data_IF_209297092323
#
_entry.id   IF_209297092323
#
_cell.length_a   1.000
_cell.length_b   1.000
_cell.length_c   1.000
_cell.angle_alpha   90.00
_cell.angle_beta   90.00
_cell.angle_gamma   90.00
#
_symmetry.space_group_name_H-M   'P 1'
#
loop_
_entity.id
_entity.type
_entity.pdbx_description
1 polymer ?
#
# COMPACT_ATOMS: atom_id res chain seq x y z
N UNK A 1 -3.36 -7.07 7.77
CA UNK A 1 -4.77 -6.83 7.37
C UNK A 1 -4.28 -5.72 5.61
N UNK A 2 -4.85 -6.60 4.56
CA UNK A 2 -4.83 -5.47 3.45
C UNK A 2 -6.24 -5.63 2.89
N UNK A 3 -6.51 -3.69 3.03
CA UNK A 3 -7.90 -3.40 1.93
C UNK A 3 -7.60 -3.04 0.34
N UNK A 4 -8.39 -3.47 -0.30
CA UNK A 4 -8.21 -3.10 -1.65
C UNK A 4 -9.83 -2.02 -1.83
N UNK A 5 -9.56 -0.69 -2.17
CA UNK A 5 -10.76 -0.35 -2.66
C UNK A 5 -11.05 0.91 -3.91
N UNK A 6 -11.87 1.02 -4.48
CA UNK A 6 -12.27 1.82 -5.94
C UNK A 6 -11.18 2.80 -6.17
N UNK A 7 -10.26 2.95 -5.95
CA UNK A 7 -9.03 3.76 -6.58
C UNK A 7 -8.39 3.58 -7.77
N UNK A 8 -7.69 4.04 -8.38
CA UNK A 8 -6.90 3.31 -9.33
C UNK A 8 -5.25 3.27 -8.32
N UNK A 9 -4.56 2.25 -8.98
CA UNK A 9 -3.44 1.63 -8.17
C UNK A 9 -3.37 0.35 -7.79
N UNK A 10 -4.48 -0.74 -8.65
CA UNK A 10 -4.24 -2.15 -8.52
C UNK A 10 -2.79 -2.49 -8.70
N UNK A 11 -2.02 -1.95 -9.51
CA UNK A 11 0.24 -2.17 -9.46
C UNK A 11 -0.12 -2.36 -7.92
N UNK A 12 0.12 -1.21 -6.95
CA UNK A 12 0.61 -1.43 -6.07
C UNK A 12 0.18 -2.04 -4.93
N UNK A 13 -1.53 -2.68 -5.20
CA UNK A 13 -1.81 -3.68 -4.46
C UNK A 13 -1.61 -4.91 -3.97
N UNK A 14 -1.18 -5.32 -5.75
CA UNK A 14 -0.35 -6.61 -5.91
C UNK A 14 0.36 -6.64 -5.48
N UNK A 15 1.41 -5.24 -6.14
CA UNK A 15 2.92 -5.94 -5.45
C UNK A 15 3.38 -5.63 -4.00
N UNK A 16 2.60 -5.25 -3.00
CA UNK A 16 2.35 -4.96 -1.74
C UNK A 16 2.32 -6.73 -1.07
N UNK A 17 0.80 -7.44 -2.08
CA UNK A 17 0.78 -8.59 -1.80
C UNK A 17 1.35 -9.99 -2.24
N UNK A 18 2.46 -9.01 -3.05
CA UNK A 18 3.15 -10.34 -3.24
C UNK A 18 4.11 -10.50 -2.28
N UNK A 19 5.03 -9.81 -2.08
CA UNK A 19 6.28 -8.69 -1.13
C UNK A 19 5.97 -9.28 0.26
N UNK A 20 4.72 -9.19 0.96
CA UNK A 20 4.11 -9.46 2.11
C UNK A 20 4.12 -11.42 2.41
N UNK A 21 3.45 -11.82 1.44
CA UNK A 21 3.61 -13.24 1.48
C UNK A 21 4.38 -13.90 0.76
N UNK A 22 5.71 -13.51 0.09
CA UNK A 22 7.35 -14.09 -0.14
C UNK A 22 7.75 -13.70 1.11
N UNK A 23 7.55 -12.51 2.27
CA UNK A 23 8.30 -12.78 3.33
C UNK A 23 7.61 -13.82 4.21
N UNK A 24 6.73 -14.38 4.06
CA UNK A 24 5.93 -15.56 5.31
C UNK A 24 5.17 -14.81 5.98
N UNK A 25 4.52 -13.93 5.96
CA UNK A 25 3.55 -12.82 6.49
C UNK A 25 2.11 -13.90 6.12
N UNK A 26 1.00 -13.90 6.72
CA UNK A 26 -0.23 -14.21 6.88
C UNK A 26 -0.67 -13.02 6.35
N UNK A 27 -1.76 -12.83 5.32
CA UNK A 27 -2.34 -11.48 4.54
C UNK A 27 -3.60 -12.05 4.72
N UNK A 28 -4.74 -11.00 5.33
CA UNK A 28 -6.41 -11.05 5.35
C UNK A 28 -6.27 -10.16 4.58
N UNK A 29 -7.11 -10.24 3.28
CA UNK A 29 -7.30 -8.97 2.05
C UNK A 29 -9.60 -9.13 2.23
N UNK A 30 -9.75 -7.91 2.49
CA UNK A 30 -10.50 -7.56 2.14
C UNK A 30 -10.67 -6.76 0.73
N UNK A 31 -11.60 -7.33 -0.55
CA UNK A 31 -11.13 -5.90 -1.52
C UNK A 31 -12.75 -5.49 -1.71
N UNK A 32 -13.12 -4.46 -1.60
CA UNK A 32 -14.70 -3.91 -1.76
C UNK A 32 -15.05 -4.26 -3.73
N UNK A 33 -16.19 -3.82 -3.62
CA UNK A 33 -17.37 -4.24 -5.19
C UNK A 33 -16.84 -2.98 -6.22
N UNK A 34 -16.14 -2.07 -5.59
CA UNK A 34 -15.40 -1.25 -6.83
C UNK A 34 -14.06 -1.44 -7.24
N UNK A 35 -13.48 -2.05 -5.78
CA UNK A 35 -11.97 -2.78 -5.81
C UNK A 35 -11.56 -3.88 -6.75
N UNK A 36 -13.01 -4.84 -6.97
CA UNK A 36 -12.79 -6.04 -7.69
C UNK A 36 -13.12 -5.13 -9.21
N UNK A 37 -13.81 -4.26 -9.40
CA UNK A 37 -13.62 -3.74 -10.89
C UNK A 37 -12.07 -3.27 -11.46
N UNK A 38 -11.68 -2.35 -10.15
CA UNK A 38 -10.24 -2.16 -10.49
C UNK A 38 -9.38 -3.12 -10.64
N UNK A 39 -9.30 -4.24 -9.79
CA UNK A 39 -8.33 -5.10 -9.95
C UNK A 39 -8.51 -5.77 -11.44
N UNK A 40 -9.80 -5.83 -11.76
CA UNK A 40 -10.46 -6.30 -13.27
C UNK A 40 -9.83 -5.43 -14.50
N UNK A 41 -10.15 -4.24 -14.54
CA UNK A 41 -10.12 -3.10 -15.20
C UNK A 41 -8.39 -2.91 -15.64
N UNK A 42 -7.42 -2.79 -14.92
CA UNK A 42 -6.22 -2.75 -14.35
C UNK A 42 -4.92 -3.64 -14.72
N UNK A 43 -5.29 -4.75 -14.34
CA UNK A 43 -4.94 -6.02 -13.87
C UNK A 43 -5.53 -7.47 -14.39
N UNK A 44 -6.04 -7.16 -15.37
CA UNK A 44 -7.06 -8.46 -15.69
C UNK A 44 -7.71 -9.66 -14.52
N UNK A 45 -7.53 -9.22 -13.48
CA UNK A 45 -7.98 -10.32 -12.10
C UNK A 45 -9.67 -10.10 -12.76
N UNK A 46 -10.54 -11.64 -12.64
CA UNK A 46 -11.18 -11.52 -13.06
C UNK A 46 -12.10 -12.67 -11.64
N UNK A 47 -11.06 -13.41 -10.93
CA UNK A 47 -11.29 -14.20 -9.93
C UNK A 47 -10.54 -13.82 -8.76
N UNK A 48 -10.90 -13.41 -7.59
CA UNK A 48 -10.48 -13.16 -6.22
C UNK A 48 -9.97 -14.30 -5.78
N UNK A 49 -9.32 -15.17 -6.19
CA UNK A 49 -7.96 -16.39 -6.10
C UNK A 49 -6.38 -15.85 -5.34
N UNK A 50 -6.22 -16.85 -4.69
CA UNK A 50 -4.57 -16.64 -4.24
C UNK A 50 -3.55 -16.77 -5.46
N UNK A 51 -3.82 -17.79 -6.85
CA UNK A 51 -3.47 -17.84 -7.84
C UNK A 51 -3.25 -16.86 -8.93
N UNK A 52 -4.49 -16.12 -8.72
CA UNK A 52 -4.65 -15.03 -9.98
C UNK A 52 -4.02 -13.52 -9.18
N UNK A 53 -4.10 -13.54 -7.88
CA UNK A 53 -3.65 -12.20 -7.36
C UNK A 53 -2.06 -12.26 -6.58
N UNK A 54 -1.72 -13.49 -6.74
CA UNK A 54 -0.37 -13.44 -6.92
C UNK A 54 0.24 -15.14 -7.58
N UNK A 55 0.62 -14.51 -8.54
CA UNK A 55 0.78 -16.06 -9.64
C UNK A 55 2.13 -16.71 -9.18
N UNK A 56 3.01 -15.33 -8.78
CA UNK A 56 4.42 -15.56 -8.96
C UNK A 56 4.95 -16.39 -7.22
N UNK A 57 3.45 -16.34 -6.41
CA UNK A 57 3.93 -17.24 -4.71
C UNK A 57 3.84 -18.15 -4.50
N UNK A 58 4.39 -19.60 -4.70
CA UNK A 58 3.41 -20.77 -4.51
C UNK A 58 3.24 -21.23 -2.78
N UNK A 59 1.55 -21.61 -3.17
CA UNK A 59 0.89 -21.64 -1.88
C UNK A 59 1.21 -20.55 -0.48
N UNK A 60 0.15 -19.71 -1.35
CA UNK A 60 0.26 -18.23 -0.52
C UNK A 60 -0.72 -18.48 0.87
N UNK A 61 -0.12 -17.70 1.85
CA UNK A 61 -0.79 -17.49 3.35
C UNK A 61 -1.94 -16.20 3.05
N UNK A 62 -2.48 -16.48 1.76
CA UNK A 62 -3.78 -14.97 2.01
C UNK A 62 -5.05 -15.90 1.79
N UNK A 63 -5.69 -14.90 3.08
CA UNK A 63 -7.31 -15.42 3.21
C UNK A 63 -7.99 -14.10 2.51
N UNK A 64 -8.60 -14.72 2.29
CA UNK A 64 -9.84 -13.71 1.74
C UNK A 64 -10.94 -13.58 1.69
N UNK A 65 -11.29 -11.99 2.62
CA UNK A 65 -12.79 -12.05 3.27
C UNK A 65 -13.68 -11.42 2.20
N UNK A 66 -14.85 -11.92 1.79
CA UNK A 66 -16.18 -11.41 1.62
C UNK A 66 -16.10 -9.89 2.26
N UNK A 67 -16.26 -8.95 1.21
CA UNK A 67 -16.75 -7.62 1.48
C UNK A 67 -17.65 -6.79 2.16
N UNK A 68 -19.04 -7.97 1.90
CA UNK A 68 -20.05 -7.87 2.94
C UNK A 68 -20.25 -8.58 4.01
N UNK A 69 -19.25 -9.27 4.22
CA UNK A 69 -19.25 -10.39 5.72
C UNK A 69 -18.70 -9.34 7.16
N UNK A 70 -19.55 -8.67 7.63
CA UNK A 70 -18.83 -7.93 8.37
C UNK A 70 -19.08 -8.43 9.91
N UNK A 71 -19.40 -9.59 9.80
CA UNK A 71 -19.09 -10.42 11.30
C UNK A 71 -18.24 -11.56 11.48
N UNK A 72 -17.25 -11.17 9.68
CA UNK A 72 -15.78 -11.71 9.93
C UNK A 72 -15.16 -11.74 10.89
N UNK A 73 -14.05 -12.40 11.54
CA UNK A 73 -13.41 -12.36 12.44
C UNK A 73 -12.33 -11.43 12.78
N UNK A 74 -11.77 -10.56 11.54
CA UNK A 74 -11.14 -9.17 10.98
C UNK A 74 -11.89 -7.94 11.29
N UNK A 75 -13.44 -8.40 12.03
CA UNK A 75 -14.15 -7.01 12.32
C UNK A 75 -14.25 -7.33 13.48
N UNK A 76 -13.37 -7.56 14.34
CA UNK A 76 -13.27 -8.20 15.47
C UNK A 76 -12.36 -7.54 16.39
N UNK A 77 -12.20 -6.62 17.59
CA UNK A 77 -11.06 -5.87 18.44
C UNK A 77 -10.11 -7.22 18.85
N UNK A 78 -11.38 -8.36 19.47
CA UNK A 78 -9.95 -9.54 19.77
C UNK A 78 -9.64 -9.70 18.62
N UNK A 79 -9.52 -9.96 17.38
CA UNK A 79 -8.63 -10.58 16.36
C UNK A 79 -7.11 -9.65 16.25
N UNK A 80 -6.18 -10.59 17.07
CA UNK A 80 -5.00 -9.95 16.61
C UNK A 80 -3.85 -9.56 15.28
N UNK A 81 -3.77 -8.59 15.11
CA UNK A 81 -2.87 -8.60 13.87
C UNK A 81 -1.86 -7.24 14.32
N UNK A 82 -0.56 -7.25 13.15
CA UNK A 82 0.27 -6.24 13.42
C UNK A 82 -0.05 -5.16 12.77
N UNK A 83 -1.06 -5.02 11.74
CA UNK A 83 -1.59 -3.35 11.63
C UNK A 83 -2.49 -3.51 10.21
N UNK A 84 -2.69 -2.81 9.79
CA UNK A 84 -3.65 -2.63 7.83
C UNK A 84 -2.99 -1.64 7.54
N UNK A 85 -3.39 -1.79 6.13
CA UNK A 85 -3.09 -0.70 4.87
C UNK A 85 -4.64 -1.00 4.13
N UNK A 86 -4.92 0.26 3.91
CA UNK A 86 -6.17 0.44 2.90
C UNK A 86 -5.20 0.89 1.58
N UNK A 87 -5.14 -0.09 0.68
CA UNK A 87 -3.77 0.70 -1.01
C UNK A 87 -4.91 -0.44 -2.18
N UNK A 88 -5.28 0.50 -2.82
CA UNK A 88 -5.59 1.86 -2.75
C UNK A 88 -6.46 2.10 -2.27
N UNK A 89 -6.89 3.47 -1.45
CA UNK A 89 -8.03 3.87 -0.80
C UNK A 89 -9.06 5.02 -1.46
N UNK A 90 -9.80 4.79 -1.84
CA UNK A 90 -10.82 5.82 -2.40
C UNK A 90 -11.21 6.56 -1.64
N UNK A 91 -11.80 7.82 -2.15
CA UNK A 91 -12.70 8.91 -1.45
C UNK A 91 -14.21 8.44 -0.52
N UNK A 92 -14.58 7.51 -1.27
CA UNK A 92 -15.65 6.74 -0.43
C UNK A 92 -14.86 5.95 0.15
N UNK A 93 -13.99 4.91 0.91
CA UNK A 93 -14.00 4.33 1.73
C UNK A 93 -13.09 5.57 2.87
N UNK A 94 -12.15 6.15 2.21
CA UNK A 94 -11.80 7.53 3.26
C UNK A 94 -12.94 7.91 3.95
N UNK A 95 -13.89 8.33 3.23
CA UNK A 95 -15.28 9.31 4.31
C UNK A 95 -16.03 8.16 4.71
N UNK A 96 -15.73 6.87 4.69
CA UNK A 96 -16.45 6.26 5.51
C UNK A 96 -15.57 5.56 6.46
N UNK A 97 -14.37 5.35 6.78
CA UNK A 97 -13.69 5.62 7.96
C UNK A 97 -13.47 6.14 8.70
N UNK A 98 -13.37 7.94 8.43
CA UNK A 98 -13.18 9.03 8.81
C UNK A 98 -14.70 9.29 9.83
N UNK A 99 -15.86 8.84 9.44
CA UNK A 99 -17.32 9.00 9.67
C UNK A 99 -17.38 8.43 10.75
N UNK A 100 -16.70 6.87 10.78
CA UNK A 100 -17.39 5.68 11.72
C UNK A 100 -18.61 4.89 10.97
N UNK A 101 -18.74 4.82 9.64
CA UNK A 101 -19.13 4.13 9.09
C UNK A 101 -18.79 3.06 8.66
N UNK A 102 -19.32 1.52 9.59
CA UNK A 102 -18.56 0.46 9.44
C UNK A 102 -19.67 -0.19 8.63
N UNK A 103 -20.29 0.16 7.54
CA UNK A 103 -21.22 -0.68 6.43
C UNK A 103 -20.65 -1.58 5.55
N UNK A 104 -19.42 -1.69 5.78
CA UNK A 104 -18.94 -3.00 4.56
C UNK A 104 -17.92 -3.54 6.01
N UNK A 105 -16.90 -4.76 5.18
CA UNK A 105 -15.77 -5.30 6.24
C UNK A 105 -14.64 -4.39 6.19
N UNK A 106 -14.34 -3.55 4.86
CA UNK A 106 -12.92 -3.21 4.89
C UNK A 106 -13.29 -2.24 5.73
N UNK A 107 -14.21 -1.16 5.74
CA UNK A 107 -14.27 0.24 6.85
C UNK A 107 -14.30 -0.40 8.08
N UNK A 108 -14.93 -0.93 8.34
CA UNK A 108 -15.33 -2.04 9.70
C UNK A 108 -13.60 -2.92 10.75
N UNK A 109 -12.95 -3.15 9.68
CA UNK A 109 -11.80 -3.25 9.99
C UNK A 109 -10.98 -2.20 9.94
N UNK A 110 -10.87 -1.39 9.24
CA UNK A 110 -10.18 -0.40 9.43
C UNK A 110 -10.33 0.71 10.53
N UNK A 111 -11.61 0.49 10.84
CA UNK A 111 -12.24 1.45 12.08
C UNK A 111 -11.78 0.49 13.59
N UNK A 112 -11.91 -0.72 13.22
CA UNK A 112 -11.72 -1.26 14.67
C UNK A 112 -10.28 -1.72 14.92
N UNK A 113 -9.22 -1.67 13.75
CA UNK A 113 -7.64 -1.30 13.59
C UNK A 113 -7.29 -0.35 14.26
N UNK A 114 -7.75 0.61 14.15
CA UNK A 114 -7.85 2.52 14.98
C UNK A 114 -8.17 2.41 16.48
N UNK A 115 -9.58 1.59 16.24
CA UNK A 115 -9.72 1.94 18.31
C UNK A 115 -9.02 1.13 18.67
N UNK A 116 -8.62 0.12 18.37
CA UNK A 116 -7.29 -0.86 18.98
C UNK A 116 -6.11 -0.39 19.41
N UNK A 117 -5.67 0.74 18.85
CA UNK A 117 -4.25 1.30 18.26
C UNK A 117 -3.98 0.84 17.67
N UNK A 118 -4.01 -0.23 16.86
CA UNK A 118 -2.97 -0.58 15.77
C UNK A 118 -2.83 -0.27 14.81
N UNK A 119 -1.69 -0.15 13.85
CA UNK A 119 -1.08 0.28 12.65
C UNK A 119 -2.12 0.50 11.69
N UNK A 120 -2.73 1.88 11.37
CA UNK A 120 -3.86 1.89 10.81
C UNK A 120 -3.08 2.40 9.15
N UNK A 121 -2.70 2.23 7.83
CA UNK A 121 -2.05 3.13 6.66
C UNK A 121 -3.11 3.01 6.04
N UNK A 122 -3.73 4.68 5.61
CA UNK A 122 -4.25 4.68 4.20
C UNK A 122 -3.41 5.40 3.20
N UNK A 123 -3.60 4.48 2.19
CA UNK A 123 -3.43 5.50 0.98
C UNK A 123 -4.02 5.71 0.18
N UNK A 124 -4.40 6.93 0.17
CA UNK A 124 -5.60 7.87 -0.33
C UNK A 124 -4.92 8.11 -1.98
N UNK A 125 -5.67 7.71 -3.02
CA UNK A 125 -5.15 8.41 -4.30
C UNK A 125 -6.33 9.12 -5.01
N UNK A 126 -7.04 10.26 -4.77
CA UNK A 126 -7.40 11.16 -5.67
C UNK A 126 -6.45 12.49 -6.09
N UNK A 127 -6.97 12.71 -7.66
CA UNK A 127 -6.01 14.03 -8.09
C UNK A 127 -7.34 14.70 -8.42
N UNK A 128 -7.72 16.28 -8.72
CA UNK A 128 -7.08 17.35 -7.24
C UNK A 128 -8.38 16.58 -6.04
N UNK A 129 -7.51 16.63 -5.39
CA UNK A 129 -7.97 16.65 -3.90
C UNK A 129 -9.39 17.43 -3.35
N UNK A 130 -10.07 17.21 -2.81
CA UNK A 130 -11.39 17.92 -2.58
C UNK A 130 -11.16 18.20 -1.23
N UNK A 131 -11.82 19.17 -1.10
CA UNK A 131 -12.11 20.05 0.52
C UNK A 131 -12.25 18.68 1.65
N UNK A 132 -13.42 18.19 1.43
CA UNK A 132 -13.96 16.89 1.91
C UNK A 132 -12.91 15.63 2.10
N UNK A 133 -12.25 15.80 1.22
CA UNK A 133 -11.14 14.36 1.13
C UNK A 133 -10.03 15.09 2.31
N UNK A 134 -9.42 16.27 2.57
CA UNK A 134 -8.79 16.96 3.09
C UNK A 134 -8.79 16.66 4.47
N UNK A 135 -10.53 17.15 4.54
CA UNK A 135 -10.73 16.84 6.04
C UNK A 135 -11.24 15.43 6.65
N UNK A 136 -11.61 14.61 5.95
CA UNK A 136 -11.37 13.27 6.45
C UNK A 136 -10.04 12.88 6.19
N UNK A 137 -8.92 13.05 5.61
CA UNK A 137 -7.59 12.96 6.19
C UNK A 137 -7.13 13.16 7.21
N UNK A 138 -7.41 14.58 7.52
CA UNK A 138 -7.34 15.52 9.21
C UNK A 138 -7.65 14.56 9.95
N UNK A 139 -9.33 14.03 10.31
CA UNK A 139 -10.00 13.27 11.23
C UNK A 139 -8.98 12.12 11.35
N UNK A 140 -8.58 11.70 10.34
CA UNK A 140 -7.93 10.21 9.83
C UNK A 140 -6.99 10.32 10.93
N UNK A 141 -5.79 11.07 10.69
CA UNK A 141 -4.46 11.35 11.25
C UNK A 141 -4.81 11.74 12.58
N UNK A 142 -5.70 12.88 12.89
CA UNK A 142 -5.67 13.04 14.53
C UNK A 142 -6.01 11.66 15.20
N UNK A 143 -6.76 11.04 14.09
CA UNK A 143 -7.81 9.70 15.53
C UNK A 143 -5.98 8.73 15.14
N UNK A 144 -4.60 9.08 14.65
CA UNK A 144 -3.82 7.79 14.60
C UNK A 144 -3.87 7.63 13.42
N UNK A 145 -4.41 7.61 12.31
CA UNK A 145 -3.95 6.81 11.06
C UNK A 145 -2.64 7.04 10.41
N UNK A 146 -2.23 6.43 9.86
CA UNK A 146 -1.00 7.31 8.83
C UNK A 146 -1.59 7.31 7.44
N UNK A 147 -1.33 8.59 6.89
CA UNK A 147 -1.80 9.00 6.17
C UNK A 147 -0.84 8.65 4.80
N UNK A 148 -0.53 8.14 3.70
CA UNK A 148 0.57 7.54 2.73
C UNK A 148 0.00 7.92 1.18
N UNK A 149 -0.26 8.67 0.94
CA UNK A 149 -0.85 8.43 -0.43
C UNK A 149 0.36 8.66 -1.11
N UNK A 150 -0.09 7.29 -2.23
CA UNK A 150 1.05 6.92 -3.02
C UNK A 150 1.26 7.81 -4.56
N UNK A 151 2.15 8.32 -3.75
CA UNK A 151 2.80 9.75 -4.80
C UNK A 151 4.21 9.13 -4.69
N UNK A 152 5.31 9.09 -5.55
CA UNK A 152 6.28 8.11 -6.03
C UNK A 152 7.32 9.09 -5.89
N UNK A 153 8.49 9.34 -5.16
CA UNK A 153 9.53 10.20 -5.67
C UNK A 153 10.02 9.66 -6.88
N UNK A 154 11.04 10.86 -7.34
CA UNK A 154 11.82 10.78 -8.24
C UNK A 154 13.37 10.56 -8.30
N UNK A 155 13.63 11.36 -6.61
CA UNK A 155 14.98 11.36 -6.49
C UNK A 155 15.67 10.39 -6.37
N UNK A 156 15.11 8.88 -6.64
CA UNK A 156 15.88 7.44 -6.99
C UNK A 156 16.23 6.97 -8.85
N UNK A 157 16.09 8.17 -9.10
CA UNK A 157 16.44 7.83 -10.78
C UNK A 157 15.45 6.51 -11.16
N UNK A 158 13.79 6.99 -11.07
CA UNK A 158 13.25 5.23 -11.69
C UNK A 158 12.98 5.48 -13.54
N UNK A 159 13.58 4.00 -13.65
CA UNK A 159 13.82 3.99 -15.35
C UNK A 159 12.54 3.44 -16.00
N UNK A 160 11.97 2.86 -14.38
CA UNK A 160 10.65 1.52 -15.18
C UNK A 160 9.95 2.07 -14.37
N UNK A 161 8.05 1.57 -14.72
CA UNK A 161 7.30 2.05 -14.03
C UNK A 161 7.52 1.25 -12.12
N UNK A 162 7.93 -0.22 -12.23
CA UNK A 162 7.97 -1.28 -11.59
C UNK A 162 9.02 -0.57 -10.26
N UNK A 163 10.05 0.53 -10.81
CA UNK A 163 10.70 1.26 -9.53
C UNK A 163 9.61 2.25 -8.91
N UNK A 164 8.60 3.06 -9.93
CA UNK A 164 7.50 3.78 -8.84
C UNK A 164 6.68 2.92 -7.90
N UNK A 165 6.56 1.86 -8.13
CA UNK A 165 5.64 1.25 -7.60
C UNK A 165 5.86 0.61 -6.28
N UNK A 166 7.74 0.01 -6.76
CA UNK A 166 8.52 -0.43 -5.32
C UNK A 166 8.58 0.57 -4.74
N UNK A 167 9.17 2.04 -4.83
CA UNK A 167 9.22 3.29 -4.02
C UNK A 167 7.73 3.09 -3.17
N UNK A 168 6.59 3.27 -3.54
CA UNK A 168 5.84 3.29 -3.15
C UNK A 168 5.36 2.64 -1.31
N UNK A 169 5.56 1.07 -2.28
CA UNK A 169 5.28 -0.22 -1.60
C UNK A 169 6.02 -0.13 -0.45
N UNK A 170 7.69 0.25 -0.74
CA UNK A 170 8.84 -0.10 0.30
C UNK A 170 8.35 0.82 1.32
N UNK A 171 7.62 2.04 0.93
CA UNK A 171 7.50 3.00 2.34
C UNK A 171 6.45 2.46 3.05
N UNK A 172 5.07 1.42 2.26
CA UNK A 172 4.02 1.05 2.97
C UNK A 172 4.93 -0.28 4.24
N UNK A 173 5.88 -1.07 3.40
CA UNK A 173 6.38 -1.80 4.83
C UNK A 173 7.33 -1.54 5.06
N UNK A 174 8.13 -0.20 5.34
CA UNK A 174 8.56 0.35 6.11
C UNK A 174 7.56 0.80 7.54
N UNK A 175 6.35 1.04 6.84
CA UNK A 175 5.78 1.95 7.93
C UNK A 175 4.69 0.73 8.63
N UNK A 176 4.36 -0.19 8.08
CA UNK A 176 4.06 -1.62 8.18
C UNK A 176 5.10 -2.34 9.52
N UNK A 177 6.47 -1.85 9.79
CA UNK A 177 7.80 -2.83 10.09
C UNK A 177 8.08 -3.75 9.55
N UNK A 178 7.35 -4.15 8.36
CA UNK A 178 7.83 -5.47 7.48
C UNK A 178 9.42 -5.02 6.62
N UNK A 179 10.64 -5.56 7.10
CA UNK A 179 11.57 -5.95 6.43
C UNK A 179 11.43 -6.14 5.06
N UNK A 180 12.48 -5.74 4.06
CA UNK A 180 12.50 -5.66 2.84
C UNK A 180 13.62 -5.60 1.85
N UNK A 181 13.55 -6.22 0.75
CA UNK A 181 15.57 -5.86 0.35
C UNK A 181 14.70 -4.78 -0.98
N UNK A 182 13.57 -4.01 -1.21
CA UNK A 182 13.58 -3.20 -2.12
C UNK A 182 14.46 -1.65 -1.85
N UNK A 183 14.98 -1.49 -2.78
CA UNK A 183 16.15 0.16 -3.25
C UNK A 183 15.44 1.20 -2.83
N UNK A 184 14.44 1.56 -2.18
CA UNK A 184 13.82 2.66 -1.84
C UNK A 184 14.25 3.17 -1.09
N UNK A 185 15.59 3.47 -0.25
CA UNK A 185 15.68 4.44 0.75
C UNK A 185 16.98 5.61 0.25
N UNK A 186 16.48 6.56 0.75
CA UNK A 186 18.15 7.29 1.00
C UNK A 186 19.20 6.82 1.49
N UNK A 187 20.30 6.29 1.27
CA UNK A 187 21.39 5.87 1.97
C UNK A 187 22.37 7.04 1.62
N UNK A 188 23.15 7.63 2.73
CA UNK A 188 23.54 9.02 2.73
C UNK A 188 25.69 7.78 1.98
N UNK A 189 25.71 8.61 0.85
CA UNK A 189 26.67 7.94 0.11
C UNK A 189 26.38 8.07 -1.68
N UNK A 190 25.48 7.59 -1.45
CA UNK A 190 24.92 7.53 -3.22
C UNK A 190 24.04 8.20 -3.64
N UNK A 191 24.41 9.62 -4.63
CA UNK A 191 24.07 10.06 -5.49
C UNK A 191 23.73 9.08 -6.66
N UNK A 192 22.88 8.81 -7.55
CA UNK A 192 23.12 8.21 -8.65
C UNK A 192 23.52 9.71 -9.44
N UNK A 193 24.47 8.91 -10.13
CA UNK A 193 24.95 10.00 -10.62
C UNK A 193 24.08 10.74 -12.36
N UNK A 194 23.34 11.76 -12.51
CA UNK A 194 22.68 12.31 -12.78
C UNK A 194 22.90 11.66 -14.11
N UNK A 195 21.88 11.35 -15.46
CA UNK A 195 22.16 10.80 -16.72
C UNK A 195 22.83 11.65 -17.07
N UNK A 196 23.80 11.31 -18.03
CA UNK A 196 24.45 12.31 -18.45
C UNK A 196 25.93 12.59 -18.02
N UNK A 197 26.35 12.39 -17.28
CA UNK A 197 27.69 12.63 -15.99
C UNK A 197 28.89 11.59 -16.24
N UNK A 198 29.42 12.06 -17.56
CA UNK A 198 31.06 11.32 -17.80
C UNK A 198 31.42 11.54 -16.84
N UNK A 199 31.90 10.04 -16.04
CA UNK A 199 33.18 10.35 -15.36
C UNK A 199 34.08 10.67 -15.99
N UNK A 200 34.65 11.43 -15.85
CA UNK A 200 36.12 12.03 -16.24
C UNK A 200 37.51 11.52 -15.71
N UNK A 201 37.85 10.74 -16.61
CA UNK A 201 39.39 10.14 -15.63
C UNK A 201 40.06 11.13 -15.01
N UNK A 202 40.62 10.58 -14.02
CA UNK A 202 41.50 11.42 -13.04
C UNK A 202 42.40 11.43 -13.76
N UNK A 203 43.18 12.62 -13.88
CA UNK A 203 44.74 12.83 -14.51
C UNK A 203 45.07 12.88 -13.76
N UNK A 204 46.21 11.60 -13.73
CA UNK A 204 47.09 11.04 -13.48
C UNK A 204 48.32 12.33 -13.27
N UNK A 205 48.38 13.24 -12.41
CA UNK A 205 49.95 13.91 -12.35
C UNK A 205 51.04 13.59 -11.85
N UNK A 206 51.67 13.14 -12.99
CA UNK A 206 53.35 12.73 -12.82
C UNK A 206 53.38 13.95 -11.73
N UNK A 207 54.40 14.09 -10.64
CA UNK A 207 55.42 15.21 -10.44
C UNK A 207 56.47 14.58 -10.84
N UNK A 208 57.67 15.57 -11.77
CA UNK A 208 58.43 15.56 -11.47
C UNK A 208 58.77 16.84 -10.50
#
# INVERSE_FOLDING_TARGET
MVGISGASGAAYALRLLELLIRGGDEVHLVVSDYGRRLLFDEAGIKNLTAAELCPSVPSPRLLIHPHKDVGAVIASGSFLHDGMVVLPCSSASLGQIATGSGSNLLCRAAMVTLKERRPLIVCHREMPLSLIDIRNMETLALAGATLCSPNPGFYLNPTRVEDLIDFVVGKVLDLLHVPHTLDTRWEQGGRPNPPGASTSPASSGEAD
#
